data_IF_275272951863
#
_entry.id   IF_275272951863
#
_cell.length_a   1.000
_cell.length_b   1.000
_cell.length_c   1.000
_cell.angle_alpha   90.00
_cell.angle_beta   90.00
_cell.angle_gamma   90.00
#
_symmetry.space_group_name_H-M   'P 1'
#
loop_
_entity.id
_entity.type
_entity.pdbx_description
1 polymer ?
#
# COMPACT_ATOMS: atom_id res chain seq x y z
N UNK A 1 8.34 -72.04 -27.95
CA UNK A 1 8.37 -70.64 -27.51
C UNK A 1 7.83 -69.55 -26.84
N UNK A 2 7.28 -69.20 -26.02
CA UNK A 2 6.12 -67.99 -25.21
C UNK A 2 7.36 -66.97 -25.11
N UNK A 3 7.32 -65.71 -25.58
CA UNK A 3 8.11 -64.78 -25.38
C UNK A 3 6.77 -63.81 -24.35
N UNK A 4 7.37 -63.58 -23.01
CA UNK A 4 6.43 -62.75 -21.97
C UNK A 4 7.15 -61.34 -22.35
N UNK A 5 5.94 -60.36 -22.72
CA UNK A 5 6.24 -58.60 -22.78
C UNK A 5 5.71 -58.61 -21.45
N UNK A 6 6.69 -58.14 -20.47
CA UNK A 6 6.33 -57.11 -19.63
C UNK A 6 6.40 -55.46 -19.62
N UNK A 7 4.86 -54.94 -19.37
CA UNK A 7 4.79 -53.81 -19.76
C UNK A 7 5.08 -52.82 -18.00
N UNK A 8 6.07 -52.21 -18.42
CA UNK A 8 6.54 -51.05 -17.65
C UNK A 8 5.78 -49.66 -17.76
N UNK A 9 5.15 -49.65 -16.43
CA UNK A 9 4.07 -48.59 -16.19
C UNK A 9 5.03 -47.29 -15.48
N UNK A 10 5.20 -46.59 -16.38
CA UNK A 10 6.02 -45.30 -15.87
C UNK A 10 4.79 -44.76 -14.99
N UNK A 11 5.09 -44.31 -13.67
CA UNK A 11 4.18 -43.48 -12.76
C UNK A 11 4.73 -42.23 -12.82
N UNK A 12 4.10 -41.20 -13.35
CA UNK A 12 4.55 -39.32 -13.50
C UNK A 12 4.08 -38.85 -12.79
N UNK A 13 4.61 -39.27 -11.48
CA UNK A 13 4.55 -37.99 -10.25
C UNK A 13 4.04 -36.55 -10.79
N UNK A 14 3.12 -35.73 -10.39
CA UNK A 14 2.30 -34.65 -10.68
C UNK A 14 2.75 -33.73 -9.30
N UNK A 15 4.49 -33.27 -9.49
CA UNK A 15 4.47 -32.56 -8.22
C UNK A 15 3.73 -31.19 -8.54
N UNK A 16 2.51 -31.24 -7.29
CA UNK A 16 2.00 -29.73 -7.39
C UNK A 16 2.94 -28.94 -6.11
N UNK A 17 3.66 -27.79 -6.70
CA UNK A 17 3.38 -26.92 -6.31
C UNK A 17 2.30 -26.07 -5.39
N UNK A 18 2.61 -26.21 -4.52
CA UNK A 18 1.85 -25.47 -3.13
C UNK A 18 1.98 -24.01 -3.10
N UNK A 19 1.81 -23.10 -3.59
CA UNK A 19 2.38 -21.35 -3.47
C UNK A 19 1.58 -21.35 -2.65
N UNK A 20 2.37 -21.13 -1.49
CA UNK A 20 2.50 -20.83 -0.53
C UNK A 20 1.34 -19.08 -0.27
N UNK A 21 0.41 -18.67 -0.16
CA UNK A 21 0.03 -17.45 -0.19
C UNK A 21 0.96 -16.38 0.58
N UNK A 22 1.08 -15.40 0.14
CA UNK A 22 2.16 -14.41 0.38
C UNK A 22 1.14 -13.67 1.35
N UNK A 23 1.87 -13.50 2.54
CA UNK A 23 1.59 -12.83 3.08
C UNK A 23 1.74 -11.40 2.76
N UNK A 24 0.27 -10.79 2.95
CA UNK A 24 0.79 -9.09 2.43
C UNK A 24 0.80 -8.22 3.74
N UNK A 25 2.47 -7.58 3.14
CA UNK A 25 3.51 -6.67 4.15
C UNK A 25 2.71 -5.71 4.56
N UNK A 26 2.68 -5.13 5.96
CA UNK A 26 2.30 -3.95 5.99
C UNK A 26 3.33 -3.08 5.65
N UNK A 27 2.12 -1.20 5.47
CA UNK A 27 3.24 -0.21 4.66
C UNK A 27 4.48 0.01 5.06
N UNK A 28 5.32 0.37 4.69
CA UNK A 28 6.45 0.90 5.46
C UNK A 28 6.47 2.31 5.30
N UNK A 29 6.25 2.94 6.34
CA UNK A 29 6.40 4.63 6.36
C UNK A 29 7.54 5.32 6.62
N UNK A 30 7.80 5.77 6.06
CA UNK A 30 9.52 6.59 6.29
C UNK A 30 8.88 8.19 6.22
N UNK A 31 9.35 8.77 7.65
CA UNK A 31 9.94 10.40 7.36
C UNK A 31 10.31 10.84 6.64
N UNK A 32 10.71 11.69 5.65
CA UNK A 32 11.81 12.20 5.42
C UNK A 32 12.13 13.44 5.67
N UNK A 33 11.08 14.04 6.06
CA UNK A 33 11.20 15.75 6.38
C UNK A 33 10.11 16.04 7.09
N UNK A 34 10.69 16.83 8.21
CA UNK A 34 9.69 17.41 9.13
C UNK A 34 9.96 18.67 9.02
N UNK A 35 8.88 20.01 8.93
CA UNK A 35 9.55 20.88 9.33
C UNK A 35 8.55 21.67 9.78
N UNK A 36 8.54 23.12 10.85
CA UNK A 36 7.57 24.06 11.34
C UNK A 36 7.44 24.84 10.27
N UNK A 37 6.17 25.27 9.92
CA UNK A 37 5.83 25.82 8.93
C UNK A 37 5.69 27.67 9.38
N UNK A 38 6.42 28.28 9.07
CA UNK A 38 6.72 29.76 9.50
C UNK A 38 5.17 30.64 9.22
N UNK A 39 4.61 31.11 9.41
CA UNK A 39 3.23 31.74 9.27
C UNK A 39 2.24 30.71 9.52
N UNK A 40 1.88 29.86 9.82
CA UNK A 40 0.94 29.25 10.41
C UNK A 40 1.55 28.96 11.33
N UNK A 41 0.84 29.10 12.80
CA UNK A 41 1.59 28.89 13.94
C UNK A 41 0.87 27.43 14.71
N UNK A 42 1.45 26.44 15.31
CA UNK A 42 1.16 25.32 15.71
C UNK A 42 1.15 24.40 14.41
N UNK A 43 1.51 24.78 13.21
CA UNK A 43 1.39 23.55 11.89
C UNK A 43 2.88 23.39 11.66
N UNK A 44 3.18 22.20 11.28
CA UNK A 44 4.43 21.68 10.60
C UNK A 44 3.62 20.81 9.29
N UNK A 45 4.75 20.83 8.22
CA UNK A 45 5.00 19.97 7.18
C UNK A 45 5.38 18.97 7.63
N UNK A 46 5.22 17.43 6.66
CA UNK A 46 5.78 16.46 7.00
C UNK A 46 5.99 15.81 5.80
N UNK A 47 6.94 15.33 4.90
CA UNK A 47 6.86 14.40 3.80
C UNK A 47 7.55 13.16 3.84
N UNK A 48 6.51 12.18 4.26
CA UNK A 48 6.86 10.07 4.01
C UNK A 48 7.08 9.98 2.73
N UNK A 49 7.66 8.64 2.65
CA UNK A 49 7.80 7.80 1.70
C UNK A 49 6.91 6.83 2.39
N UNK A 50 6.43 6.49 1.06
CA UNK A 50 5.54 4.82 1.75
C UNK A 50 5.89 3.82 0.41
N UNK A 51 6.05 2.76 0.97
CA UNK A 51 6.68 1.48 0.32
C UNK A 51 5.23 0.62 0.59
N UNK A 52 4.75 -0.19 -0.41
CA UNK A 52 3.75 -1.11 0.05
C UNK A 52 4.44 -2.61 -1.05
N UNK A 53 4.83 -3.17 -0.06
CA UNK A 53 4.77 -4.74 -0.85
C UNK A 53 3.90 -5.11 -1.94
N UNK A 54 3.79 -6.47 -2.76
CA UNK A 54 2.98 -6.62 -3.66
C UNK A 54 1.91 -6.93 -2.55
N UNK A 55 0.42 -7.04 -3.16
CA UNK A 55 -0.51 -7.18 -1.47
C UNK A 55 -0.45 -6.08 -0.66
N UNK A 56 0.16 -5.22 -0.63
CA UNK A 56 0.28 -4.49 0.69
C UNK A 56 -0.42 -3.63 0.62
N UNK A 57 -0.74 -3.33 2.11
CA UNK A 57 -1.73 -2.33 2.71
C UNK A 57 -1.87 -1.29 3.65
N UNK A 58 -2.56 -0.61 3.91
CA UNK A 58 -2.88 -0.13 5.43
C UNK A 58 -4.29 -0.08 5.42
N UNK A 59 -4.44 -0.11 7.27
CA UNK A 59 -5.77 -0.55 7.49
C UNK A 59 -6.46 0.91 7.34
N UNK A 60 -7.86 0.81 7.77
CA UNK A 60 -8.52 1.85 7.79
C UNK A 60 -8.17 2.66 8.80
N UNK A 61 -8.13 4.28 8.59
CA UNK A 61 -6.94 5.31 9.36
C UNK A 61 -7.50 6.95 8.95
N UNK A 62 -7.44 7.62 9.27
CA UNK A 62 -7.02 9.22 9.13
C UNK A 62 -6.00 9.80 9.67
N UNK A 63 -6.11 10.95 9.08
CA UNK A 63 -4.34 11.70 9.27
C UNK A 63 -4.76 13.23 10.50
N UNK A 64 -5.67 13.82 10.77
CA UNK A 64 -6.28 14.72 10.97
C UNK A 64 -5.14 15.81 10.67
N UNK A 65 -5.08 15.85 8.86
CA UNK A 65 -3.93 16.72 8.29
C UNK A 65 -4.96 16.80 6.83
N UNK A 66 -4.21 17.86 6.07
CA UNK A 66 -4.10 17.79 4.82
C UNK A 66 -2.80 17.12 4.47
N UNK A 67 -3.61 15.78 3.37
CA UNK A 67 -2.70 14.88 2.93
C UNK A 67 -3.01 14.98 1.21
N UNK A 68 -1.09 14.90 0.99
CA UNK A 68 -1.39 15.18 -0.63
C UNK A 68 -0.06 14.01 -1.10
N UNK A 69 -0.98 12.95 -2.02
CA UNK A 69 -0.17 12.37 -2.59
C UNK A 69 0.29 12.01 -3.92
N UNK A 70 1.40 11.47 -3.75
CA UNK A 70 2.16 11.89 -5.26
C UNK A 70 2.73 10.50 -5.70
N UNK A 71 2.05 9.34 -6.57
CA UNK A 71 3.10 7.96 -6.82
C UNK A 71 3.98 8.06 -7.78
N UNK A 72 5.25 7.73 -7.18
CA UNK A 72 6.28 7.16 -8.26
C UNK A 72 6.28 6.55 -8.87
N UNK A 73 6.12 5.00 -8.33
CA UNK A 73 6.27 3.72 -8.80
C UNK A 73 5.23 2.82 -8.66
N UNK A 74 4.61 1.73 -9.25
CA UNK A 74 3.73 1.29 -9.35
C UNK A 74 2.17 1.50 -9.39
N UNK A 75 1.28 1.27 -8.92
CA UNK A 75 0.53 1.55 -8.69
C UNK A 75 -0.82 1.39 -7.48
N UNK A 76 -1.29 1.71 -7.12
CA UNK A 76 -2.19 2.35 -5.88
C UNK A 76 -3.52 2.31 -5.90
N UNK A 77 -4.04 1.72 -4.72
CA UNK A 77 -6.04 2.02 -4.73
C UNK A 77 -6.15 2.45 -3.43
N UNK A 78 -6.45 3.89 -3.55
CA UNK A 78 -7.18 4.87 -2.69
C UNK A 78 -8.40 4.70 -3.10
N UNK A 79 -9.19 5.45 -1.19
CA UNK A 79 -10.65 5.80 -1.15
C UNK A 79 -10.72 6.21 0.25
N UNK A 80 -11.26 7.52 0.27
CA UNK A 80 -11.57 7.89 1.50
C UNK A 80 -13.50 7.53 1.61
N UNK A 81 -14.09 7.51 2.73
CA UNK A 81 -15.12 6.67 3.28
C UNK A 81 -16.29 7.95 2.46
N UNK A 82 -17.55 7.64 1.88
CA UNK A 82 -18.31 7.91 1.21
C UNK A 82 -17.67 8.13 -0.34
N UNK A 83 -16.71 8.35 -0.66
CA UNK A 83 -15.79 8.31 -1.66
C UNK A 83 -15.68 7.50 -3.22
N UNK A 84 -15.64 7.65 -4.41
CA UNK A 84 -14.99 6.95 -4.84
C UNK A 84 -13.40 5.93 -4.92
N UNK A 85 -13.50 4.53 -4.98
CA UNK A 85 -12.45 4.65 -5.23
C UNK A 85 -11.54 4.18 -6.48
N UNK A 86 -10.42 4.65 -6.01
CA UNK A 86 -9.42 5.35 -7.32
C UNK A 86 -8.25 4.45 -7.40
N UNK A 87 -7.97 4.22 -8.64
CA UNK A 87 -6.53 3.33 -8.91
C UNK A 87 -5.54 4.74 -9.49
N UNK A 88 -4.60 4.42 -9.08
CA UNK A 88 -3.49 5.77 -9.20
C UNK A 88 -2.16 5.07 -9.56
N UNK A 89 -1.63 5.60 -10.88
CA UNK A 89 -0.28 4.70 -11.24
C UNK A 89 0.84 6.21 -11.20
N UNK A 90 2.11 6.12 -11.98
CA UNK A 90 3.23 7.14 -11.60
C UNK A 90 2.51 8.32 -11.81
N UNK A 91 3.09 9.83 -11.50
CA UNK A 91 2.62 10.83 -11.77
C UNK A 91 1.66 11.40 -11.46
N UNK A 92 0.50 10.51 -10.71
CA UNK A 92 -1.02 10.83 -10.37
C UNK A 92 -0.85 11.16 -8.73
N UNK A 93 -1.80 11.63 -8.31
CA UNK A 93 -2.27 12.18 -7.23
C UNK A 93 -3.78 11.98 -6.26
N UNK A 94 -3.57 12.14 -4.96
CA UNK A 94 -4.73 12.07 -4.55
C UNK A 94 -4.57 13.18 -2.98
N UNK A 95 -5.69 13.36 -2.66
CA UNK A 95 -6.26 14.15 -1.76
C UNK A 95 -7.21 13.71 -0.36
N UNK A 96 -6.80 14.50 0.76
CA UNK A 96 -7.20 13.88 1.59
C UNK A 96 -7.61 14.69 2.98
N UNK A 97 -8.74 15.29 3.27
CA UNK A 97 -8.78 16.72 3.52
C UNK A 97 -8.91 15.57 5.55
N UNK A 98 -8.71 17.11 6.52
CA UNK A 98 -8.44 16.43 8.06
C UNK A 98 -9.63 16.12 8.55
N UNK A 99 -10.68 15.81 7.94
CA UNK A 99 -11.61 14.99 8.39
C UNK A 99 -12.14 13.27 7.71
N UNK A 100 -11.48 13.37 6.79
CA UNK A 100 -11.87 12.33 5.37
C UNK A 100 -11.10 11.13 6.27
N UNK A 101 -11.90 10.00 7.05
CA UNK A 101 -11.52 8.45 6.82
C UNK A 101 -10.48 7.79 5.65
N UNK A 102 -9.55 7.46 5.47
CA UNK A 102 -8.97 6.57 4.52
C UNK A 102 -9.50 5.16 4.60
N UNK A 103 -10.35 4.59 3.81
CA UNK A 103 -11.19 3.59 3.72
C UNK A 103 -10.25 2.17 3.12
N UNK A 104 -9.40 2.89 1.98
CA UNK A 104 -8.94 1.93 1.01
C UNK A 104 -7.17 2.48 0.79
N UNK A 105 -6.73 1.80 1.30
CA UNK A 105 -4.91 2.23 1.42
C UNK A 105 -4.42 0.83 0.52
N UNK A 106 -4.04 0.62 -0.16
CA UNK A 106 -3.41 -1.13 -0.67
C UNK A 106 -2.69 -0.58 -2.51
N UNK A 107 -1.67 -1.63 -2.00
CA UNK A 107 -1.25 -1.44 -3.71
C UNK A 107 -2.26 -2.45 -4.12
N UNK A 108 -2.15 -1.91 -5.88
CA UNK A 108 -3.16 -2.37 -6.80
C UNK A 108 -3.08 -3.68 -7.50
N UNK A 109 -1.08 -4.10 -6.74
CA UNK A 109 -0.59 -5.08 -7.67
C UNK A 109 -0.21 -6.38 -6.41
N UNK A 110 -0.59 -8.17 -6.65
CA UNK A 110 -0.13 -8.77 -5.94
C UNK A 110 1.41 -9.01 -6.73
N UNK A 111 1.88 -9.09 -7.51
CA UNK A 111 3.35 -9.06 -7.46
C UNK A 111 4.68 -8.36 -7.87
N UNK A 112 4.31 -6.78 -7.90
CA UNK A 112 5.07 -5.73 -7.95
C UNK A 112 4.78 -4.97 -7.01
N UNK A 113 6.06 -3.80 -6.21
CA UNK A 113 5.79 -3.47 -5.32
C UNK A 113 5.29 -2.03 -5.74
N UNK A 114 4.88 -0.55 -4.91
CA UNK A 114 4.23 0.25 -5.35
C UNK A 114 5.26 1.40 -4.18
N UNK A 115 5.82 2.63 -4.75
CA UNK A 115 6.19 3.86 -3.80
C UNK A 115 5.46 4.60 -3.95
N UNK A 116 5.44 6.03 -3.03
CA UNK A 116 4.21 6.90 -3.26
C UNK A 116 4.99 7.36 -2.18
N UNK A 117 4.89 8.89 -2.67
CA UNK A 117 5.16 10.47 -1.43
C UNK A 117 4.04 10.62 -1.06
N UNK A 118 3.70 10.93 0.72
CA UNK A 118 3.22 11.78 1.06
C UNK A 118 3.33 12.95 1.88
N UNK A 119 2.64 14.52 1.11
CA UNK A 119 3.31 15.19 2.44
C UNK A 119 1.59 15.83 2.80
N UNK A 120 2.07 16.38 4.00
CA UNK A 120 1.29 16.78 5.35
C UNK A 120 1.20 17.59 5.50
N UNK A 121 0.20 18.58 5.96
CA UNK A 121 0.48 19.77 6.60
C UNK A 121 -0.64 19.38 8.00
N UNK A 122 -0.08 19.55 8.80
CA UNK A 122 -1.13 19.12 10.47
C UNK A 122 -0.43 20.14 11.59
N UNK A 123 -0.95 19.81 12.67
CA UNK A 123 -0.61 20.32 13.59
C UNK A 123 0.20 19.62 14.29
N UNK A 124 1.41 20.46 14.91
CA UNK A 124 2.31 19.90 15.47
C UNK A 124 2.11 18.73 16.56
N UNK A 125 2.84 17.61 16.70
CA UNK A 125 2.77 16.87 17.92
C UNK A 125 1.71 15.59 17.29
N UNK A 126 0.64 15.71 16.11
CA UNK A 126 -0.59 15.10 16.11
C UNK A 126 0.65 13.74 15.52
N UNK A 127 -0.47 12.57 15.77
CA UNK A 127 0.30 11.16 15.22
C UNK A 127 0.51 11.33 13.50
N UNK A 128 1.31 10.79 12.95
CA UNK A 128 0.70 10.80 11.09
C UNK A 128 -0.72 9.71 10.76
N UNK A 129 -0.54 8.85 11.22
CA UNK A 129 -2.00 7.96 11.43
C UNK A 129 -2.64 7.65 12.74
N UNK A 130 -3.91 7.74 12.59
CA UNK A 130 -5.08 7.50 13.74
C UNK A 130 -5.77 6.19 12.89
N UNK A 131 -6.14 5.09 14.01
CA UNK A 131 -7.02 3.83 13.47
C UNK A 131 -8.46 5.04 13.73
N UNK A 132 -9.24 4.38 12.58
CA UNK A 132 -10.61 4.40 12.34
C UNK A 132 -11.61 3.80 12.44
N UNK A 133 -12.21 3.63 13.43
CA UNK A 133 -13.58 1.95 13.46
C UNK A 133 -13.66 1.68 12.07
#
# INVERSE_FOLDING_TARGET
>A
MRYCIAARSALVGMLCLLAAPALAEDAKVNPILTKDLTGLAGKEGTMLMVEYGPGGSSAKHKHNAHTFVYVLEGSIVMQVEGGKEVTLGPGQTFYESPTDIHSVSKNASDTQPAKFVVFMVKEKGVPLVIPAP
#
